data_IF_460072760138
#
_entry.id   IF_460072760138
#
_cell.length_a   1.000
_cell.length_b   1.000
_cell.length_c   1.000
_cell.angle_alpha   90.00
_cell.angle_beta   90.00
_cell.angle_gamma   90.00
#
_symmetry.space_group_name_H-M   'P 1'
#
loop_
_entity.id
_entity.type
_entity.pdbx_description
1 polymer ?
#
# COMPACT_ATOMS: atom_id res chain seq x y z
N UNK A 1 -24.39 9.05 25.04
CA UNK A 1 -23.18 9.55 24.77
C UNK A 1 -22.64 8.10 23.96
N UNK A 2 -22.66 8.28 22.56
CA UNK A 2 -22.41 6.23 21.48
C UNK A 2 -20.70 6.99 22.03
N UNK A 3 -20.19 5.51 22.56
CA UNK A 3 -18.64 5.09 22.37
C UNK A 3 -18.35 5.16 20.75
N UNK A 4 -17.16 6.10 20.55
CA UNK A 4 -16.50 6.21 19.78
C UNK A 4 -15.98 5.00 19.15
N UNK A 5 -16.40 4.02 18.03
CA UNK A 5 -16.07 2.80 17.05
C UNK A 5 -14.61 2.82 17.33
N UNK A 6 -14.00 1.44 18.34
CA UNK A 6 -12.79 1.25 18.45
C UNK A 6 -12.31 0.47 17.75
N UNK A 7 -11.11 0.53 16.65
CA UNK A 7 -10.61 -0.43 15.70
C UNK A 7 -9.81 -1.89 16.69
N UNK A 8 -10.37 -2.98 16.61
CA UNK A 8 -9.98 -4.27 17.44
C UNK A 8 -8.43 -4.56 16.49
N UNK A 9 -7.65 -4.24 17.05
CA UNK A 9 -6.05 -5.19 17.03
C UNK A 9 -5.94 -6.62 17.09
N UNK A 10 -5.70 -7.04 16.28
CA UNK A 10 -4.81 -8.54 15.54
C UNK A 10 -3.55 -8.74 15.49
N UNK A 11 -2.68 -9.17 16.43
CA UNK A 11 -1.20 -9.87 15.69
C UNK A 11 -1.41 -11.53 14.96
N UNK A 12 -0.03 -10.80 14.26
CA UNK A 12 0.16 -12.41 13.09
C UNK A 12 1.56 -12.61 13.59
N UNK A 13 1.73 -13.65 13.37
CA UNK A 13 3.38 -14.44 13.32
C UNK A 13 3.52 -14.51 12.11
N UNK A 14 5.06 -14.62 11.86
CA UNK A 14 5.55 -14.60 10.43
C UNK A 14 6.65 -14.96 10.16
N UNK A 15 7.50 -15.89 9.22
CA UNK A 15 8.56 -16.36 9.25
C UNK A 15 9.28 -14.43 9.05
N UNK A 16 10.43 -14.44 9.16
CA UNK A 16 11.25 -13.38 9.39
C UNK A 16 11.83 -13.10 8.18
N UNK A 17 12.08 -14.51 7.02
CA UNK A 17 12.84 -14.26 5.75
C UNK A 17 11.48 -14.65 5.22
N UNK A 18 10.44 -14.27 5.17
CA UNK A 18 9.45 -14.39 4.65
C UNK A 18 8.77 -12.78 3.68
N UNK A 19 8.50 -12.19 2.45
CA UNK A 19 8.51 -11.25 2.47
C UNK A 19 7.63 -10.53 3.00
N UNK A 20 6.63 -10.63 4.11
CA UNK A 20 6.09 -10.12 4.90
C UNK A 20 6.74 -9.64 6.07
N UNK A 21 7.95 -10.94 7.17
CA UNK A 21 8.66 -10.77 7.59
C UNK A 21 9.80 -9.85 7.51
N UNK A 22 10.58 -9.60 5.87
CA UNK A 22 11.51 -8.82 6.05
C UNK A 22 11.08 -7.17 5.73
N UNK A 23 9.79 -7.01 5.24
CA UNK A 23 8.93 -5.57 5.77
C UNK A 23 8.14 -5.07 6.67
N UNK A 24 8.51 -6.10 7.92
CA UNK A 24 8.31 -5.88 8.74
C UNK A 24 7.62 -4.39 9.96
N UNK A 25 9.04 -3.87 9.43
CA UNK A 25 8.91 -2.44 10.10
C UNK A 25 8.06 -1.27 9.28
N UNK A 26 7.93 -1.61 8.17
CA UNK A 26 7.69 -0.84 6.73
C UNK A 26 5.85 -1.13 7.31
N UNK A 27 5.69 -2.56 7.77
CA UNK A 27 3.98 -3.22 7.70
C UNK A 27 3.70 -2.04 9.54
N UNK A 28 4.30 -2.06 10.31
CA UNK A 28 4.46 -1.32 11.70
C UNK A 28 4.15 -0.18 11.27
N UNK A 29 4.97 0.65 10.67
CA UNK A 29 4.27 2.19 10.29
C UNK A 29 2.73 2.16 9.35
N UNK A 30 2.58 1.40 7.93
CA UNK A 30 1.54 1.58 7.82
C UNK A 30 0.43 1.46 8.57
N UNK A 31 0.77 0.42 9.58
CA UNK A 31 -0.86 -0.05 10.69
C UNK A 31 -0.55 0.92 11.42
N UNK A 32 0.62 1.97 12.35
CA UNK A 32 0.76 2.95 13.19
C UNK A 32 0.12 4.58 12.85
N UNK A 33 -0.26 4.38 11.36
CA UNK A 33 -0.40 5.59 10.44
C UNK A 33 -2.12 5.56 10.17
N UNK A 34 -2.61 4.68 10.67
CA UNK A 34 -4.00 4.39 10.18
C UNK A 34 -5.10 4.82 11.24
N UNK A 35 -5.93 5.76 10.11
CA UNK A 35 -6.98 6.97 10.74
C UNK A 35 -7.89 5.72 11.96
N UNK A 36 -8.17 6.57 13.23
CA UNK A 36 -9.37 5.76 13.32
C UNK A 36 -11.04 6.06 13.11
N UNK A 37 -11.63 5.02 13.20
CA UNK A 37 -12.87 4.63 12.15
C UNK A 37 -13.89 6.17 12.42
N UNK A 38 -13.63 6.72 13.82
CA UNK A 38 -14.31 8.26 13.92
C UNK A 38 -14.02 9.07 12.88
N UNK A 39 -12.65 9.39 12.48
CA UNK A 39 -11.64 10.21 11.41
C UNK A 39 -10.96 9.61 10.61
N UNK A 40 -11.47 9.10 9.34
CA UNK A 40 -10.57 8.46 8.08
C UNK A 40 -9.39 9.22 7.50
N UNK A 41 -10.00 10.59 7.78
CA UNK A 41 -9.41 11.48 7.21
C UNK A 41 -7.49 12.16 7.95
N UNK A 42 -7.51 11.23 9.03
CA UNK A 42 -6.74 11.81 10.24
C UNK A 42 -5.61 11.04 10.65
N UNK A 43 -4.40 11.40 10.42
CA UNK A 43 -3.32 10.65 10.47
C UNK A 43 -2.99 10.86 12.41
N UNK A 44 -3.67 10.40 13.38
CA UNK A 44 -3.30 10.71 15.14
C UNK A 44 -2.05 10.81 15.16
N UNK A 45 -1.06 9.86 14.71
CA UNK A 45 0.29 9.49 15.10
C UNK A 45 0.96 10.43 15.07
N UNK A 46 0.89 11.24 13.35
CA UNK A 46 1.18 12.58 13.12
C UNK A 46 0.34 13.99 13.69
N UNK A 47 -0.84 13.57 14.88
CA UNK A 47 -1.35 14.89 15.60
C UNK A 47 -2.68 15.23 14.44
N UNK A 48 -3.71 15.90 15.09
CA UNK A 48 -4.83 15.93 15.08
C UNK A 48 -4.69 16.48 13.57
N UNK A 49 -3.90 17.25 13.27
CA UNK A 49 -4.39 18.50 11.69
C UNK A 49 -3.81 17.75 10.53
N UNK A 50 -2.84 16.60 10.83
CA UNK A 50 -2.36 15.70 9.59
C UNK A 50 -3.04 15.08 8.95
N UNK A 51 -3.38 14.96 7.30
CA UNK A 51 -4.25 14.77 6.61
C UNK A 51 -3.60 13.05 6.82
N UNK A 52 -4.18 11.59 6.15
CA UNK A 52 -4.41 10.72 5.84
C UNK A 52 -4.86 10.35 4.51
N UNK A 53 -3.38 9.58 3.57
CA UNK A 53 -2.83 9.59 4.09
C UNK A 53 -1.35 10.16 4.00
N UNK A 54 -0.70 9.99 5.36
CA UNK A 54 0.26 11.15 5.29
C UNK A 54 1.36 10.54 4.72
N UNK A 55 2.91 11.28 4.81
CA UNK A 55 4.61 10.75 4.30
C UNK A 55 4.87 9.68 5.11
N UNK A 56 4.69 9.46 6.10
CA UNK A 56 4.99 7.97 6.92
C UNK A 56 4.63 6.49 6.55
N UNK A 57 2.99 7.01 6.01
CA UNK A 57 2.47 5.68 5.11
C UNK A 57 2.57 5.37 4.26
N UNK A 58 2.92 6.89 3.63
CA UNK A 58 3.32 6.44 2.22
C UNK A 58 5.19 6.12 1.55
N UNK A 59 5.55 6.55 2.61
CA UNK A 59 7.15 6.31 2.49
C UNK A 59 7.07 4.50 2.80
N UNK A 60 6.55 4.22 3.79
CA UNK A 60 6.52 2.74 4.31
C UNK A 60 5.20 1.72 3.03
N UNK A 61 4.91 2.36 2.45
CA UNK A 61 3.96 1.88 1.65
C UNK A 61 4.68 2.05 0.38
N UNK A 62 5.99 2.70 -0.04
CA UNK A 62 6.47 2.14 -1.18
C UNK A 62 7.50 0.99 -0.24
N UNK A 63 8.23 1.03 0.17
CA UNK A 63 9.03 -0.46 0.74
C UNK A 63 8.01 -1.49 0.61
N UNK A 64 6.93 -1.34 1.25
CA UNK A 64 5.87 -2.74 0.86
C UNK A 64 5.80 -3.49 -0.44
N UNK A 65 5.37 -2.03 -1.40
CA UNK A 65 5.44 -2.49 -2.87
C UNK A 65 6.40 -2.87 -3.82
N UNK A 66 7.72 -2.44 -3.06
CA UNK A 66 8.34 -2.52 -3.61
C UNK A 66 8.94 -4.62 -3.53
N UNK A 67 8.59 -4.90 -2.17
CA UNK A 67 8.46 -6.12 -1.80
C UNK A 67 7.35 -6.65 -2.07
N UNK A 68 6.77 -6.26 -3.45
CA UNK A 68 5.31 -7.07 -3.92
C UNK A 68 4.46 -7.37 -3.29
N UNK A 69 4.64 -7.06 -2.07
CA UNK A 69 2.98 -6.89 -1.31
C UNK A 69 1.82 -5.61 -1.58
N UNK A 70 1.09 -6.28 -1.15
CA UNK A 70 -0.19 -4.99 -2.03
C UNK A 70 -0.72 -4.49 -0.61
N UNK A 71 -0.44 -2.87 -0.51
CA UNK A 71 -0.77 -2.03 0.66
C UNK A 71 -2.54 -2.39 1.19
N UNK A 72 -3.15 -2.40 0.13
CA UNK A 72 -4.48 -2.54 0.21
C UNK A 72 -4.62 -3.90 1.23
N UNK A 73 -3.53 -4.89 1.49
CA UNK A 73 -3.94 -6.34 2.35
C UNK A 73 -3.68 -5.12 3.46
N UNK A 74 -3.21 -4.23 3.51
CA UNK A 74 -2.85 -4.59 5.28
C UNK A 74 -3.70 -3.01 5.86
N UNK A 75 -4.69 -2.27 5.06
CA UNK A 75 -5.21 -0.98 5.17
C UNK A 75 -6.77 -1.95 5.29
N UNK A 76 -7.53 -1.63 6.23
CA UNK A 76 -9.16 -1.83 6.65
C UNK A 76 -9.73 -1.52 5.10
N UNK A 77 -10.61 -1.95 4.70
CA UNK A 77 -11.39 -2.34 3.43
C UNK A 77 -12.55 -0.47 3.55
N UNK A 78 -12.85 -0.01 4.52
CA UNK A 78 -12.86 1.27 5.06
C UNK A 78 -12.32 2.46 4.46
N UNK A 79 -10.73 2.20 4.33
CA UNK A 79 -9.93 3.35 4.13
C UNK A 79 -9.69 2.82 2.47
N UNK A 80 -10.10 1.67 1.92
CA UNK A 80 -9.23 1.35 0.36
C UNK A 80 -9.64 2.29 -0.61
N UNK A 81 -11.14 3.34 -0.36
CA UNK A 81 -11.49 4.55 -1.33
C UNK A 81 -10.47 5.62 -1.36
N UNK A 82 -9.65 5.74 -0.63
CA UNK A 82 -8.66 6.72 -0.23
C UNK A 82 -7.32 6.79 -0.64
N UNK A 83 -7.08 5.28 -0.53
CA UNK A 83 -5.80 5.01 -1.57
C UNK A 83 -5.64 5.05 -2.58
N UNK A 84 -4.58 5.26 -3.23
CA UNK A 84 -4.55 5.21 -4.61
C UNK A 84 -4.67 4.11 -5.34
N UNK A 85 -5.32 4.28 -6.58
CA UNK A 85 -5.79 2.64 -7.35
C UNK A 85 -4.59 1.55 -7.86
N UNK A 86 -5.01 0.57 -7.29
CA UNK A 86 -3.94 -0.11 -7.68
C UNK A 86 -3.16 0.03 -9.20
N UNK A 87 -2.09 0.17 -8.75
CA UNK A 87 -1.43 0.75 -10.13
C UNK A 87 -2.09 -0.87 -11.41
N UNK A 88 -2.85 -0.27 -12.34
CA UNK A 88 -3.11 -1.33 -13.48
C UNK A 88 -2.35 -1.49 -13.71
N UNK A 89 -1.87 -3.04 -13.97
CA UNK A 89 -0.40 -3.45 -14.02
C UNK A 89 0.33 -2.94 -15.06
N UNK A 90 1.71 -2.82 -14.83
CA UNK A 90 2.73 -2.87 -16.02
C UNK A 90 2.19 -4.22 -16.88
N UNK A 91 1.36 -3.23 -17.51
CA UNK A 91 1.62 -3.96 -19.26
C UNK A 91 2.87 -3.72 -19.26
N UNK A 92 3.75 -4.44 -19.76
CA UNK A 92 4.86 -3.96 -20.61
C UNK A 92 4.28 -3.31 -21.73
N UNK A 93 5.00 -2.44 -21.98
CA UNK A 93 4.75 -1.65 -23.53
C UNK A 93 5.24 -3.03 -24.62
N UNK A 94 4.76 -3.80 -24.75
CA UNK A 94 5.27 -5.07 -25.67
C UNK A 94 5.50 -4.09 -26.85
N UNK A 95 6.78 -4.13 -27.26
CA UNK A 95 6.93 -3.30 -28.65
C UNK A 95 6.49 -3.97 -29.96
N UNK A 96 5.42 -3.21 -30.11
CA UNK A 96 4.49 -3.17 -31.57
C UNK A 96 5.25 -3.39 -32.97
N UNK A 97 6.59 -3.28 -32.92
CA UNK A 97 7.34 -3.44 -34.31
C UNK A 97 8.26 -4.77 -33.76
N UNK A 98 7.76 -5.42 -34.47
CA UNK A 98 8.76 -6.81 -35.04
C UNK A 98 9.75 -6.24 -35.63
N UNK A 99 10.97 -6.70 -35.70
CA UNK A 99 11.90 -6.30 -37.05
C UNK A 99 10.97 -6.67 -38.12
N UNK A 100 11.06 -5.82 -39.41
CA UNK A 100 10.50 -6.25 -40.45
C UNK A 100 11.50 -6.82 -41.21
N UNK A 101 11.36 -8.75 -41.33
CA UNK A 101 11.98 -9.40 -42.44
C UNK A 101 12.34 -8.56 -43.62
N UNK A 102 13.59 -8.28 -43.49
CA UNK A 102 14.27 -8.79 -45.89
C UNK A 102 13.23 -9.00 -46.18
N UNK A 103 13.15 -7.99 -47.14
CA UNK A 103 12.93 -8.25 -48.47
C UNK A 103 13.58 -7.98 -49.41
N UNK A 104 14.00 -9.26 -49.50
CA UNK A 104 15.26 -9.60 -50.94
C UNK A 104 13.84 -9.30 -52.21
N UNK A 105 14.52 -8.36 -53.05
CA UNK A 105 14.17 -8.13 -53.93
C UNK A 105 15.14 -7.26 -54.85
N UNK A 106 15.85 -8.22 -55.56
CA UNK A 106 16.32 -7.91 -57.15
C UNK A 106 17.88 -6.92 -57.34
#
# INVERSE_FOLDING_TARGET
MGTAPVRPWTCLVVAADSPLGLVGAAVDDITRHLPDPGVPDKCLTCGADAYWPCRFFDDAGHVVRTAKLPVRALVPADLHSRLPPPDSCDAPEWPSRAPDEEKDHG
#
